data_IF_072758754105
#
_entry.id   IF_072758754105
#
_cell.length_a   1.000
_cell.length_b   1.000
_cell.length_c   1.000
_cell.angle_alpha   90.00
_cell.angle_beta   90.00
_cell.angle_gamma   90.00
#
_symmetry.space_group_name_H-M   'P 1'
#
loop_
_entity.id
_entity.type
_entity.pdbx_description
1 polymer ?
#
# COMPACT_ATOMS: atom_id res chain seq x y z
N UNK A 1 15.74 -2.63 16.89
CA UNK A 1 14.69 -3.53 16.84
C UNK A 1 14.28 -4.05 15.20
N UNK A 2 14.06 -4.97 15.14
CA UNK A 2 14.10 -5.77 13.54
C UNK A 2 12.64 -5.01 12.47
N UNK A 3 12.73 -4.60 11.68
CA UNK A 3 12.00 -4.25 10.78
C UNK A 3 11.42 -5.15 9.79
N UNK A 4 10.05 -5.38 9.71
CA UNK A 4 9.71 -6.63 7.84
C UNK A 4 8.71 -5.24 7.58
N UNK A 5 9.31 -5.52 5.89
CA UNK A 5 8.67 -4.87 5.12
C UNK A 5 7.68 -6.05 4.37
N UNK A 6 6.63 -6.13 3.96
CA UNK A 6 5.72 -6.68 2.91
C UNK A 6 5.76 -6.39 1.82
N UNK A 7 5.89 -6.51 1.06
CA UNK A 7 6.04 -6.68 -0.53
C UNK A 7 5.21 -7.49 -1.35
N UNK A 8 3.84 -6.85 -1.84
CA UNK A 8 3.02 -7.36 -2.53
C UNK A 8 3.77 -8.36 -3.78
N UNK A 9 2.83 -9.46 -4.10
CA UNK A 9 4.08 -10.21 -5.46
C UNK A 9 3.36 -9.51 -6.49
N UNK A 10 2.59 -8.57 -6.68
CA UNK A 10 1.29 -8.30 -7.92
C UNK A 10 2.09 -7.00 -8.41
N UNK A 11 2.90 -6.54 -7.62
CA UNK A 11 3.57 -4.95 -8.15
C UNK A 11 4.68 -5.52 -8.48
N UNK A 12 5.26 -5.32 -9.98
CA UNK A 12 6.24 -5.81 -10.36
C UNK A 12 7.04 -4.69 -10.95
N UNK A 13 6.50 -3.16 -10.46
CA UNK A 13 6.93 -2.50 -10.88
C UNK A 13 7.62 -1.41 -8.99
N UNK A 14 8.38 -1.94 -8.53
CA UNK A 14 8.68 -1.99 -7.42
C UNK A 14 10.29 -1.03 -7.47
N UNK A 15 9.83 0.44 -7.54
CA UNK A 15 11.25 0.84 -7.26
C UNK A 15 11.79 0.93 -5.67
N UNK A 16 12.87 1.00 -6.16
CA UNK A 16 13.72 0.41 -4.75
C UNK A 16 13.69 1.50 -3.90
N UNK A 17 14.18 2.54 -4.38
CA UNK A 17 14.31 4.40 -3.57
C UNK A 17 12.85 4.30 -2.91
N UNK A 18 11.81 3.66 -3.11
CA UNK A 18 10.82 3.54 -2.19
C UNK A 18 10.59 2.89 -1.16
N UNK A 19 10.76 2.02 -1.17
CA UNK A 19 11.18 0.58 -0.11
C UNK A 19 12.63 1.21 0.72
N UNK A 20 13.71 2.18 0.26
CA UNK A 20 14.71 2.66 1.25
C UNK A 20 13.61 4.10 2.19
N UNK A 21 12.83 4.68 1.49
CA UNK A 21 12.10 5.50 1.97
C UNK A 21 11.35 5.36 2.57
N UNK A 22 10.50 3.86 2.72
CA UNK A 22 9.46 3.69 3.67
C UNK A 22 10.54 2.46 5.02
N UNK A 23 11.48 2.40 4.90
CA UNK A 23 12.91 1.77 5.56
C UNK A 23 12.94 3.19 6.84
N UNK A 24 12.86 4.10 6.32
CA UNK A 24 13.57 5.34 6.82
C UNK A 24 12.80 5.31 8.00
N UNK A 25 11.60 5.39 7.32
CA UNK A 25 9.99 6.07 7.42
C UNK A 25 9.98 5.04 8.73
N UNK A 26 9.55 3.92 8.85
CA UNK A 26 9.36 2.60 9.74
C UNK A 26 10.64 2.55 10.92
N UNK A 27 11.46 3.29 10.95
CA UNK A 27 12.55 3.70 11.50
C UNK A 27 11.99 4.38 12.99
N UNK A 28 11.71 6.05 12.50
CA UNK A 28 11.38 6.83 13.32
C UNK A 28 9.53 6.86 13.71
N UNK A 29 8.83 5.83 12.83
CA UNK A 29 7.35 5.73 13.54
C UNK A 29 7.52 5.45 15.02
N UNK A 30 6.57 5.91 15.17
CA UNK A 30 5.86 5.74 16.92
C UNK A 30 5.23 4.97 16.73
N UNK A 31 4.13 4.85 16.13
CA UNK A 31 2.94 3.78 15.83
C UNK A 31 3.37 2.32 15.26
N UNK A 32 4.59 1.95 14.56
CA UNK A 32 5.24 1.09 14.17
C UNK A 32 4.74 0.09 12.85
N UNK A 33 3.97 1.18 12.27
CA UNK A 33 2.85 0.13 11.34
C UNK A 33 3.25 1.60 10.16
N UNK A 34 3.52 1.35 8.90
CA UNK A 34 3.40 2.40 8.03
C UNK A 34 2.71 1.56 6.47
N UNK A 35 2.06 2.01 5.94
CA UNK A 35 1.35 1.59 4.89
C UNK A 35 1.60 2.83 3.91
N UNK A 36 2.26 2.35 2.69
CA UNK A 36 2.52 3.59 1.49
C UNK A 36 1.04 3.97 0.66
N UNK A 37 0.80 4.52 0.47
CA UNK A 37 -0.01 5.30 -0.07
C UNK A 37 0.11 6.38 -1.55
N UNK A 38 -0.54 6.34 -2.65
CA UNK A 38 -0.25 6.83 -3.65
C UNK A 38 -1.68 7.98 -4.14
N UNK A 39 -1.60 8.65 -4.33
CA UNK A 39 -3.03 9.85 -5.19
C UNK A 39 -3.56 9.45 -6.48
N UNK A 40 -4.52 9.28 -6.78
CA UNK A 40 -5.65 8.69 -7.50
C UNK A 40 -6.02 9.44 -8.29
N UNK A 41 -6.48 8.91 -9.79
CA UNK A 41 -6.66 9.95 -10.52
C UNK A 41 -8.55 9.45 -10.36
N UNK A 42 -9.11 10.79 -11.09
CA UNK A 42 -11.00 10.29 -11.04
C UNK A 42 -11.05 9.31 -11.93
N UNK A 43 -10.38 8.56 -13.01
CA UNK A 43 -10.74 7.16 -13.61
C UNK A 43 -11.05 6.15 -12.52
N UNK A 44 -9.92 5.89 -11.03
CA UNK A 44 -9.89 5.13 -10.38
C UNK A 44 -10.89 5.01 -9.08
N UNK A 45 -11.79 6.42 -8.91
CA UNK A 45 -12.80 6.37 -8.32
C UNK A 45 -13.35 5.57 -7.62
N UNK A 46 -14.18 4.97 -8.69
CA UNK A 46 -15.05 3.94 -8.66
C UNK A 46 -14.50 2.44 -9.12
N UNK A 47 -13.37 2.73 -9.61
CA UNK A 47 -12.61 1.11 -9.20
C UNK A 47 -12.71 -0.19 -8.18
N UNK A 48 -13.37 -0.83 -7.87
CA UNK A 48 -13.20 -2.01 -6.81
C UNK A 48 -12.12 -2.51 -6.66
N UNK A 49 -11.05 -2.33 -7.68
CA UNK A 49 -9.84 -3.52 -7.10
C UNK A 49 -9.03 -2.42 -6.93
N UNK A 50 -9.62 -0.75 -7.13
CA UNK A 50 -8.68 0.13 -6.38
C UNK A 50 -9.05 0.38 -4.76
N UNK A 51 -8.27 -0.40 -3.87
CA UNK A 51 -8.39 -0.06 -2.51
C UNK A 51 -7.58 1.33 -2.20
N UNK A 52 -9.27 2.55 -1.90
CA UNK A 52 -8.97 3.35 -1.25
C UNK A 52 -8.50 3.76 0.16
N UNK A 53 -7.64 4.64 0.50
CA UNK A 53 -7.04 4.99 1.63
C UNK A 53 -7.59 6.12 2.00
N UNK A 54 -8.23 6.25 3.49
CA UNK A 54 -8.73 7.21 3.77
C UNK A 54 -7.59 7.64 5.34
N UNK A 55 -7.27 8.95 5.48
CA UNK A 55 -6.37 9.45 6.40
C UNK A 55 -6.76 10.44 7.23
N UNK A 56 -6.28 10.84 8.36
CA UNK A 56 -6.40 12.35 9.26
C UNK A 56 -5.53 13.23 9.00
N UNK A 57 -5.71 14.26 9.46
CA UNK A 57 -4.93 15.36 9.20
C UNK A 57 -3.28 14.78 10.12
N UNK A 58 -3.08 13.74 11.42
CA UNK A 58 -1.97 13.08 11.59
C UNK A 58 -1.28 12.10 10.80
N UNK A 59 -2.06 12.08 9.36
CA UNK A 59 -1.33 10.98 8.29
C UNK A 59 -1.82 9.63 9.40
N UNK A 60 -2.85 9.37 9.76
CA UNK A 60 -3.37 8.17 10.49
C UNK A 60 -4.46 7.48 9.69
N UNK A 61 -4.38 6.75 9.00
CA UNK A 61 -5.35 5.85 8.23
C UNK A 61 -6.51 5.64 9.08
N UNK A 62 -7.43 5.82 8.87
CA UNK A 62 -8.45 5.86 9.48
C UNK A 62 -10.04 4.78 8.74
N UNK A 63 -9.89 4.66 7.81
CA UNK A 63 -10.74 3.89 7.20
C UNK A 63 -9.88 3.16 5.80
N UNK A 64 -9.87 1.94 5.34
CA UNK A 64 -10.04 1.39 4.07
C UNK A 64 -11.48 0.82 3.05
N UNK A 65 -11.23 1.38 2.19
CA UNK A 65 -12.65 0.73 1.40
C UNK A 65 -12.59 0.52 0.23
N UNK A 66 -12.69 -0.28 -0.98
CA UNK A 66 -12.89 -0.40 -2.24
C UNK A 66 -14.02 0.70 -2.91
N UNK A 67 -14.67 1.03 -1.91
CA UNK A 67 -15.75 2.25 -2.19
C UNK A 67 -14.98 3.76 -2.24
N UNK A 68 -15.21 5.10 -2.81
CA UNK A 68 -14.87 6.13 -2.78
C UNK A 68 -15.07 6.78 -1.26
N UNK A 69 -14.84 6.75 -0.45
CA UNK A 69 -14.55 7.53 0.76
C UNK A 69 -13.58 8.96 0.93
N UNK A 70 -14.21 9.87 1.40
CA UNK A 70 -15.86 10.78 1.26
C UNK A 70 -16.16 10.42 -0.40
N UNK A 71 -17.97 11.05 -0.58
CA UNK A 71 -18.43 11.31 -1.62
C UNK A 71 -17.99 11.50 -2.61
N UNK A 72 -17.25 12.63 -2.69
CA UNK A 72 -16.85 13.41 -3.24
C UNK A 72 -15.36 14.61 -3.54
N UNK A 73 -14.42 13.85 -2.58
CA UNK A 73 -13.34 14.33 -2.40
C UNK A 73 -12.60 15.11 -3.28
N UNK A 74 -11.84 16.32 -2.89
CA UNK A 74 -11.26 16.79 -3.38
C UNK A 74 -9.56 16.03 -4.33
N UNK A 75 -8.97 14.71 -3.34
CA UNK A 75 -7.94 13.78 -3.73
C UNK A 75 -8.33 12.57 -2.67
N UNK A 76 -8.32 11.53 -3.57
CA UNK A 76 -7.80 10.57 -3.38
C UNK A 76 -6.72 9.65 -3.49
N UNK A 77 -6.62 8.61 -2.09
CA UNK A 77 -5.49 7.97 -2.22
C UNK A 77 -5.38 6.65 -2.57
N UNK A 78 -5.56 5.38 -2.87
CA UNK A 78 -5.01 4.01 -2.85
C UNK A 78 -4.03 3.69 -2.28
N UNK A 79 -4.23 2.55 -1.09
CA UNK A 79 -3.32 1.67 -0.63
C UNK A 79 -2.17 1.19 -1.72
N UNK A 80 -0.93 0.98 -1.32
CA UNK A 80 -0.23 0.44 -1.94
C UNK A 80 -0.06 -0.68 -1.20
N UNK A 81 0.50 -1.66 -1.67
CA UNK A 81 0.77 -3.07 -1.22
C UNK A 81 2.36 -3.30 -0.41
N UNK A 82 2.86 -2.53 -0.33
CA UNK A 82 3.75 -1.81 0.67
C UNK A 82 3.48 -1.51 1.80
N UNK A 83 3.95 -2.43 2.78
CA UNK A 83 3.59 -1.55 4.42
C UNK A 83 5.17 -2.57 4.93
N UNK A 84 5.51 -1.68 6.14
CA UNK A 84 6.52 -1.59 6.96
C UNK A 84 5.82 -2.02 8.43
N UNK A 85 6.64 -3.07 8.95
CA UNK A 85 6.09 -3.46 10.46
C UNK A 85 7.46 -3.30 10.99
N UNK A 86 6.97 -2.26 12.15
CA UNK A 86 8.17 -2.90 13.52
C UNK A 86 7.63 -4.07 14.32
N UNK A 87 8.74 -5.41 14.02
CA UNK A 87 8.11 -7.08 14.56
C UNK A 87 7.22 -7.33 15.45
N UNK A 88 7.14 -6.23 16.85
CA UNK A 88 5.88 -6.58 17.34
C UNK A 88 4.58 -6.19 17.29
N UNK A 89 4.62 -5.16 16.04
CA UNK A 89 2.94 -5.16 15.67
C UNK A 89 2.42 -6.28 14.57
N UNK A 90 3.46 -6.61 13.72
CA UNK A 90 3.18 -7.59 12.60
C UNK A 90 2.79 -9.25 13.58
N UNK A 91 3.57 -9.47 14.77
CA UNK A 91 3.01 -10.51 15.49
C UNK A 91 1.74 -10.26 16.22
N UNK A 92 1.38 -9.29 16.41
CA UNK A 92 -0.01 -8.85 17.09
C UNK A 92 -1.29 -9.00 15.67
N UNK A 93 -0.60 -8.46 14.53
CA UNK A 93 -1.37 -8.27 13.37
C UNK A 93 -1.75 -10.42 13.34
N UNK A 94 -0.80 -10.57 13.16
CA UNK A 94 -0.93 -12.30 12.89
C UNK A 94 -1.64 -12.96 14.24
N UNK A 95 -1.61 -12.35 15.71
CA UNK A 95 -2.40 -13.34 16.57
C UNK A 95 -3.99 -12.78 16.72
N UNK A 96 -4.11 -12.04 15.94
CA UNK A 96 -5.41 -11.32 16.09
C UNK A 96 -6.25 -12.23 15.14
N UNK A 97 -7.32 -12.90 15.28
CA UNK A 97 -8.70 -13.33 14.61
C UNK A 97 -8.97 -12.46 13.06
N UNK A 98 -9.51 -12.68 12.13
CA UNK A 98 -10.53 -11.98 11.00
C UNK A 98 -10.96 -11.13 11.56
N UNK A 99 -11.41 -9.78 11.18
CA UNK A 99 -12.42 -9.16 11.64
C UNK A 99 -13.63 -8.50 10.73
N UNK A 100 -14.61 -8.37 11.27
CA UNK A 100 -16.20 -8.25 10.51
C UNK A 100 -15.96 -7.37 9.24
N UNK A 101 -14.77 -5.96 9.00
CA UNK A 101 -14.22 -5.24 8.08
C UNK A 101 -13.69 -5.98 6.95
N UNK A 102 -12.80 -6.40 7.45
CA UNK A 102 -11.41 -7.56 6.80
C UNK A 102 -12.20 -8.19 5.63
N UNK A 103 -13.19 -8.93 6.04
CA UNK A 103 -14.16 -9.63 5.89
C UNK A 103 -14.91 -9.30 4.42
N UNK A 104 -15.44 -7.96 5.37
CA UNK A 104 -16.72 -7.66 4.14
C UNK A 104 -16.23 -7.24 2.85
N UNK A 105 -14.68 -6.20 3.46
CA UNK A 105 -14.17 -5.79 2.29
C UNK A 105 -12.92 -6.10 1.49
N UNK A 106 -12.71 -7.21 1.80
CA UNK A 106 -11.18 -8.47 1.76
C UNK A 106 -10.14 -7.28 1.69
N UNK A 107 -9.86 -6.84 2.98
CA UNK A 107 -9.18 -5.94 3.04
C UNK A 107 -8.52 -6.17 4.58
N UNK A 108 -7.11 -6.91 4.44
CA UNK A 108 -6.57 -7.42 5.81
C UNK A 108 -6.28 -6.62 6.46
N UNK A 109 -5.77 -5.25 6.34
CA UNK A 109 -5.57 -4.17 7.04
C UNK A 109 -6.08 -3.85 7.82
N UNK A 110 -7.77 -3.62 7.65
CA UNK A 110 -8.84 -3.30 8.72
C UNK A 110 -9.20 -3.93 9.59
N UNK A 111 -8.23 -5.46 9.63
CA UNK A 111 -7.95 -6.38 11.30
C UNK A 111 -7.63 -5.40 12.28
N UNK A 112 -6.59 -4.18 11.91
CA UNK A 112 -5.70 -3.61 12.69
C UNK A 112 -6.39 -2.37 13.26
N UNK A 113 -7.06 -1.86 12.00
CA UNK A 113 -8.48 -1.10 12.80
C UNK A 113 -9.01 -1.17 13.35
N UNK A 114 -9.61 -2.06 12.96
CA UNK A 114 -10.92 -2.97 13.72
C UNK A 114 -10.78 -3.03 15.33
N UNK A 115 -8.80 -3.44 15.42
CA UNK A 115 -8.83 -3.50 17.19
C UNK A 115 -7.64 -2.22 17.65
N UNK A 116 -8.05 -1.06 16.95
CA UNK A 116 -7.42 0.21 17.39
C UNK A 116 -5.58 0.06 17.19
N UNK A 117 -5.56 -0.11 16.69
CA UNK A 117 -3.87 -0.16 16.06
C UNK A 117 -3.67 1.25 15.33
N UNK A 118 -3.15 1.69 15.99
CA UNK A 118 -2.70 3.40 14.09
C UNK A 118 -1.57 2.14 13.10
N UNK A 119 -2.43 2.74 11.84
CA UNK A 119 -1.59 2.77 10.60
C UNK A 119 -1.42 4.43 10.26
N UNK A 120 0.18 4.49 10.27
CA UNK A 120 0.66 5.81 9.27
C UNK A 120 0.59 5.59 7.96
N UNK A 121 0.04 6.69 7.31
CA UNK A 121 -0.20 6.57 5.68
C UNK A 121 1.46 7.65 6.02
N UNK A 122 1.89 7.08 4.54
CA UNK A 122 3.06 7.73 3.90
C UNK A 122 2.98 7.69 2.09
N UNK A 123 2.91 8.84 1.81
CA UNK A 123 2.02 9.42 0.21
C UNK A 123 3.46 9.46 -0.53
N UNK A 124 3.90 8.71 -1.47
CA UNK A 124 4.56 8.44 -2.29
C UNK A 124 4.11 8.80 -3.67
N UNK A 125 5.05 9.58 -4.14
CA UNK A 125 4.13 10.37 -5.65
C UNK A 125 4.65 8.94 -6.84
N UNK A 126 5.35 8.27 -7.09
CA UNK A 126 5.16 7.14 -8.13
C UNK A 126 4.02 6.07 -7.80
N UNK A 127 3.76 6.38 -8.96
CA UNK A 127 2.66 5.26 -9.31
C UNK A 127 3.58 3.99 -9.19
N UNK A 128 2.46 3.09 -8.56
CA UNK A 128 2.66 0.86 -8.57
C UNK A 128 1.71 0.31 -9.16
N UNK A 129 1.80 0.12 -10.18
CA UNK A 129 0.80 -0.62 -10.74
C UNK A 129 0.67 -1.97 -10.19
N UNK A 130 -0.38 -2.28 -9.60
CA UNK A 130 -0.58 -3.73 -9.51
C UNK A 130 -1.17 -4.41 -10.86
N UNK A 131 -0.90 -5.59 -10.58
CA UNK A 131 -1.52 -6.50 -11.91
C UNK A 131 -2.70 -7.63 -11.32
N UNK A 132 -3.69 -7.11 -11.08
CA UNK A 132 -5.06 -7.45 -10.77
C UNK A 132 -5.65 -8.48 -12.15
N UNK A 133 -5.40 -7.80 -13.14
CA UNK A 133 -6.21 -8.50 -14.32
C UNK A 133 -5.51 -8.70 -15.24
N UNK A 134 -5.78 -9.42 -16.51
CA UNK A 134 -4.58 -9.56 -17.43
C UNK A 134 -4.25 -8.84 -18.39
N UNK A 135 -5.09 -7.66 -18.82
CA UNK A 135 -4.45 -6.27 -19.22
C UNK A 135 -3.14 -5.63 -18.77
N UNK A 136 -3.35 -5.87 -17.35
CA UNK A 136 -2.29 -4.94 -16.60
C UNK A 136 -1.02 -5.53 -17.03
N UNK A 137 -0.94 -6.80 -17.68
CA UNK A 137 0.45 -7.32 -17.66
C UNK A 137 1.13 -6.11 -18.95
N UNK A 138 -0.19 -6.25 -20.08
CA UNK A 138 0.56 -5.49 -21.08
C UNK A 138 0.86 -4.02 -20.81
N UNK A 139 0.24 -3.56 -19.74
CA UNK A 139 0.76 -1.96 -19.50
C UNK A 139 2.34 -2.33 -18.64
N UNK A 140 2.52 -3.20 -17.90
CA UNK A 140 3.27 -3.71 -16.61
C UNK A 140 4.34 -3.56 -17.38
N UNK A 141 4.30 -4.53 -18.45
CA UNK A 141 5.66 -4.72 -19.55
C UNK A 141 5.71 -3.42 -19.98
N UNK A 142 4.83 -3.00 -20.66
CA UNK A 142 5.31 -1.23 -21.39
C UNK A 142 6.18 -0.59 -20.38
N UNK A 143 5.84 -0.47 -18.83
CA UNK A 143 6.28 0.40 -18.38
C UNK A 143 7.43 0.03 -18.04
N UNK A 144 8.34 -1.61 -17.28
CA UNK A 144 9.10 -2.04 -17.45
C UNK A 144 10.25 -1.88 -18.35
N UNK A 145 9.70 -2.31 -19.89
CA UNK A 145 10.68 -2.01 -20.69
C UNK A 145 11.77 -0.38 -20.57
N UNK A 146 11.03 0.79 -19.92
CA UNK A 146 11.36 1.95 -19.58
C UNK A 146 12.44 1.82 -18.20
N UNK A 147 11.85 0.79 -17.37
CA UNK A 147 12.40 1.46 -15.84
C UNK A 147 14.21 0.78 -16.15
N UNK A 148 14.59 1.66 -15.44
CA UNK A 148 16.08 1.40 -15.27
C UNK A 148 16.63 0.54 -14.75
N UNK A 149 16.41 0.04 -13.80
CA UNK A 149 16.48 -1.43 -12.82
C UNK A 149 16.23 -2.46 -13.44
N UNK A 150 15.22 -2.98 -14.58
CA UNK A 150 14.89 -4.06 -15.50
C UNK A 150 16.18 -3.98 -16.56
N UNK A 151 16.00 -2.69 -17.25
CA UNK A 151 17.00 -2.66 -18.03
C UNK A 151 18.38 -3.20 -17.75
N UNK A 152 18.95 -2.41 -16.46
CA UNK A 152 20.39 -2.80 -15.90
C UNK A 152 20.69 -4.69 -15.17
N UNK A 153 19.37 -5.20 -14.46
CA UNK A 153 19.25 -6.35 -14.56
C UNK A 153 19.37 -6.90 -15.54
N UNK A 154 18.70 -6.72 -17.02
CA UNK A 154 18.83 -7.45 -18.12
C UNK A 154 20.03 -7.42 -19.11
N UNK A 155 20.54 -6.50 -18.79
CA UNK A 155 21.93 -6.85 -19.14
C UNK A 155 23.26 -6.86 -18.51
N UNK A 156 23.01 -7.50 -17.24
CA UNK A 156 24.06 -8.34 -16.46
C UNK A 156 23.66 -9.88 -16.40
N UNK A 157 22.43 -10.09 -17.61
CA UNK A 157 22.04 -11.70 -17.32
C UNK A 157 22.70 -12.05 -19.24
#
# INVERSE_FOLDING_TARGET
KRQIILLQGDEPQLDPEVVDQLIEKIKISENGIVNLIHEIGISDFNDPNVVKAVFNNKNEIINFSRTLIPRSPKKAYRQLGLIAFKTKFLMKFIDLPPSVHEIAESIDMMRLLDNDIIIEAFEVNQPILGVDEKHHIELAESYLRKDKYYLDYKNNL
#
